data_IF_208315477940
#
_entry.id   IF_208315477940
#
_cell.length_a   1.000
_cell.length_b   1.000
_cell.length_c   1.000
_cell.angle_alpha   90.00
_cell.angle_beta   90.00
_cell.angle_gamma   90.00
#
_symmetry.space_group_name_H-M   'P 1'
#
loop_
_entity.id
_entity.type
_entity.pdbx_description
1 polymer ?
#
# COMPACT_ATOMS: atom_id res chain seq x y z
N UNK A 1 -14.37 -9.28 -48.12
CA UNK A 1 -12.78 -9.39 -48.65
C UNK A 1 -12.26 -9.63 -47.36
N UNK A 2 -11.11 -10.78 -48.30
CA UNK A 2 -9.86 -10.86 -46.22
C UNK A 2 -8.44 -9.88 -47.16
N UNK A 3 -8.71 -8.84 -46.30
CA UNK A 3 -7.24 -7.92 -46.26
C UNK A 3 -6.48 -9.03 -46.93
N UNK A 4 -5.48 -8.39 -47.40
CA UNK A 4 -4.17 -9.13 -47.70
C UNK A 4 -3.06 -8.50 -46.65
N UNK A 5 -2.53 -9.34 -45.43
CA UNK A 5 -1.41 -9.05 -44.90
C UNK A 5 -0.41 -8.41 -45.52
N UNK A 6 0.00 -7.66 -44.91
CA UNK A 6 1.59 -6.35 -45.78
C UNK A 6 2.13 -7.18 -45.12
N UNK A 7 3.12 -7.65 -45.85
CA UNK A 7 4.48 -8.85 -45.69
C UNK A 7 5.33 -7.58 -45.31
N UNK A 8 5.96 -7.36 -43.43
CA UNK A 8 6.82 -6.95 -43.27
C UNK A 8 8.24 -7.20 -43.27
N UNK A 9 8.84 -6.60 -44.33
CA UNK A 9 10.18 -6.55 -45.05
C UNK A 9 11.08 -6.72 -43.55
N UNK A 10 12.04 -7.29 -43.49
CA UNK A 10 13.04 -6.99 -42.16
C UNK A 10 13.78 -5.58 -42.19
N UNK A 11 14.07 -4.94 -41.07
CA UNK A 11 14.99 -3.97 -40.99
C UNK A 11 16.03 -3.85 -41.69
N UNK A 12 17.20 -3.43 -42.96
CA UNK A 12 18.15 -2.85 -43.16
C UNK A 12 19.13 -2.75 -42.24
N UNK A 13 19.74 -3.40 -41.66
CA UNK A 13 20.75 -2.98 -40.48
C UNK A 13 21.82 -1.92 -40.83
N UNK A 14 21.80 -1.99 -41.98
CA UNK A 14 23.14 -1.58 -42.85
C UNK A 14 22.64 0.42 -42.58
N UNK A 15 21.44 0.90 -42.63
CA UNK A 15 20.99 2.00 -42.66
C UNK A 15 20.51 2.81 -41.19
N UNK A 16 21.16 2.22 -40.09
CA UNK A 16 20.67 2.31 -38.89
C UNK A 16 22.05 3.23 -38.22
N UNK A 17 21.91 4.54 -38.27
CA UNK A 17 22.67 5.84 -37.55
C UNK A 17 22.90 5.38 -36.20
N UNK A 18 24.56 5.45 -35.88
CA UNK A 18 25.08 4.87 -34.50
C UNK A 18 25.90 5.80 -33.90
N UNK A 19 25.44 6.36 -32.92
CA UNK A 19 26.79 7.60 -32.35
C UNK A 19 27.37 6.74 -30.85
N UNK A 20 28.48 7.51 -30.94
CA UNK A 20 29.38 6.93 -29.78
C UNK A 20 28.87 6.97 -28.37
N UNK A 21 29.44 5.81 -27.26
CA UNK A 21 28.51 5.65 -26.19
C UNK A 21 28.84 6.73 -25.03
N UNK A 22 29.46 7.23 -25.51
CA UNK A 22 30.29 8.50 -24.67
C UNK A 22 29.32 10.01 -24.91
N UNK A 23 28.41 9.98 -26.24
CA UNK A 23 27.54 11.29 -26.05
C UNK A 23 26.29 10.58 -25.54
N UNK A 24 26.14 8.93 -25.02
CA UNK A 24 24.61 8.75 -24.37
C UNK A 24 24.29 9.99 -23.22
N UNK A 25 23.18 9.71 -22.74
CA UNK A 25 22.78 10.70 -21.21
C UNK A 25 22.18 9.00 -20.76
N UNK A 26 23.22 8.87 -19.80
CA UNK A 26 22.92 7.65 -18.89
C UNK A 26 21.74 7.91 -17.36
N UNK A 27 21.34 7.40 -17.00
CA UNK A 27 20.75 7.35 -15.96
C UNK A 27 21.20 6.73 -15.03
N UNK A 28 21.97 5.99 -15.17
CA UNK A 28 22.80 4.80 -14.17
C UNK A 28 24.29 4.58 -14.08
N UNK A 29 25.23 5.07 -12.89
CA UNK A 29 26.56 4.89 -12.65
C UNK A 29 26.90 4.23 -12.22
N UNK A 30 28.43 3.63 -11.75
CA UNK A 30 28.90 2.85 -11.05
C UNK A 30 28.69 3.49 -9.34
N UNK A 31 28.55 4.46 -9.03
CA UNK A 31 29.06 5.22 -7.73
C UNK A 31 27.23 5.37 -7.61
N UNK A 32 26.23 4.44 -8.12
CA UNK A 32 25.04 4.67 -7.34
C UNK A 32 24.96 2.78 -7.37
N UNK A 33 25.82 2.23 -7.60
CA UNK A 33 25.62 1.13 -7.17
C UNK A 33 25.91 0.48 -5.65
N UNK A 34 24.54 -0.08 -5.19
CA UNK A 34 24.58 -1.43 -3.71
C UNK A 34 26.10 -1.54 -3.52
N UNK A 35 26.07 -1.64 -2.29
CA UNK A 35 27.62 -2.64 -1.46
C UNK A 35 27.07 -3.45 -0.80
N UNK A 36 28.28 -4.37 -1.13
CA UNK A 36 27.62 -5.68 0.22
C UNK A 36 27.86 -5.07 1.27
N UNK A 37 27.70 -5.41 2.30
CA UNK A 37 27.51 -5.22 4.29
C UNK A 37 27.56 -5.98 4.97
N UNK A 38 28.40 -6.17 6.07
CA UNK A 38 28.19 -6.56 7.39
C UNK A 38 26.83 -5.65 8.17
N UNK A 39 25.96 -6.84 8.51
CA UNK A 39 24.50 -6.58 8.78
C UNK A 39 25.07 -5.86 10.48
N UNK A 40 25.11 -4.82 10.47
CA UNK A 40 25.26 -4.05 12.25
C UNK A 40 23.77 -3.26 12.59
N UNK A 41 23.21 -2.72 11.82
CA UNK A 41 22.05 -1.88 11.76
C UNK A 41 20.71 -2.25 10.44
N UNK A 42 20.11 -1.67 10.93
CA UNK A 42 19.21 -1.44 10.22
C UNK A 42 19.42 -0.13 9.18
N UNK A 43 19.79 1.18 9.34
CA UNK A 43 20.43 2.17 8.91
C UNK A 43 21.04 1.64 8.18
N UNK A 44 22.46 0.76 8.29
CA UNK A 44 23.42 0.09 7.31
C UNK A 44 22.68 -0.51 6.32
N UNK A 45 21.74 -1.17 6.35
CA UNK A 45 21.02 -1.70 5.64
C UNK A 45 20.53 -1.20 4.53
N UNK A 46 19.61 0.18 4.95
CA UNK A 46 19.03 1.01 3.50
C UNK A 46 20.42 1.76 3.00
N UNK A 47 21.02 1.95 3.77
CA UNK A 47 22.72 3.06 3.05
C UNK A 47 23.10 1.89 2.55
N UNK A 48 23.26 0.66 2.30
CA UNK A 48 23.84 -0.62 1.59
C UNK A 48 23.15 -0.85 0.06
N UNK A 49 21.40 -0.37 -0.09
CA UNK A 49 20.91 -0.53 -1.02
C UNK A 49 21.26 0.31 -2.18
N UNK A 50 21.37 0.23 -3.42
CA UNK A 50 21.50 0.85 -4.45
C UNK A 50 20.75 2.35 -4.60
N UNK A 51 21.39 2.95 -5.26
CA UNK A 51 20.95 4.42 -5.13
C UNK A 51 20.32 4.70 -6.66
N UNK A 52 19.11 4.13 -7.34
CA UNK A 52 18.78 3.71 -8.43
C UNK A 52 17.25 2.97 -8.19
N UNK A 53 16.76 3.79 -9.29
CA UNK A 53 15.06 3.19 -9.10
C UNK A 53 14.48 3.00 -8.00
N UNK A 54 13.92 1.53 -7.14
CA UNK A 54 12.80 1.39 -6.01
C UNK A 54 13.41 2.01 -4.96
N UNK A 55 14.94 1.30 -4.48
CA UNK A 55 15.39 1.99 -3.73
C UNK A 55 15.87 3.01 -3.32
N UNK A 56 16.25 4.64 -4.63
CA UNK A 56 16.28 5.87 -4.57
C UNK A 56 14.90 6.17 -4.08
N UNK A 57 13.76 5.32 -4.61
CA UNK A 57 12.52 6.18 -4.66
C UNK A 57 12.18 5.87 -2.83
N UNK A 58 12.34 4.64 -2.61
CA UNK A 58 11.92 3.90 -0.53
C UNK A 58 12.69 5.29 0.25
N UNK A 59 14.01 5.68 -0.59
CA UNK A 59 14.75 6.81 0.69
C UNK A 59 14.20 8.14 0.42
N UNK A 60 13.39 7.96 -0.66
CA UNK A 60 12.67 9.63 -0.78
C UNK A 60 12.09 9.51 -0.13
N UNK A 61 10.77 8.77 0.00
CA UNK A 61 9.91 8.10 0.44
C UNK A 61 10.10 8.57 2.48
N UNK A 62 10.48 7.99 2.52
CA UNK A 62 11.55 7.97 3.87
C UNK A 62 11.64 8.99 4.76
N UNK A 63 12.42 9.96 3.62
CA UNK A 63 13.58 11.81 3.70
C UNK A 63 11.83 12.05 3.95
N UNK A 64 11.08 12.39 3.08
CA UNK A 64 9.70 13.01 3.15
C UNK A 64 9.03 12.57 4.21
N UNK A 65 8.49 11.71 4.81
CA UNK A 65 8.05 11.83 5.94
C UNK A 65 8.94 12.21 7.36
N UNK A 66 9.98 11.90 7.61
CA UNK A 66 10.94 12.27 8.49
C UNK A 66 10.28 13.93 8.67
N UNK A 67 11.08 14.67 7.49
CA UNK A 67 10.81 15.65 6.75
C UNK A 67 9.40 16.29 7.49
N UNK A 68 8.05 15.84 7.20
CA UNK A 68 7.18 16.31 6.99
C UNK A 68 6.81 16.45 8.60
N UNK A 69 7.11 14.78 9.93
CA UNK A 69 6.83 15.08 10.89
C UNK A 69 7.93 15.93 11.57
N UNK A 70 9.06 16.04 11.41
CA UNK A 70 10.04 17.55 12.18
C UNK A 70 9.42 18.60 11.70
N UNK A 71 8.55 18.92 10.94
CA UNK A 71 7.89 19.88 10.22
C UNK A 71 6.32 20.36 10.80
N UNK A 72 5.42 19.51 11.81
CA UNK A 72 4.60 19.19 12.28
C UNK A 72 3.55 19.46 10.96
N UNK A 73 3.70 19.10 9.81
CA UNK A 73 2.92 18.68 8.58
C UNK A 73 2.10 17.47 8.68
N UNK A 74 1.25 16.90 7.97
CA UNK A 74 0.38 16.43 7.99
C UNK A 74 1.20 14.66 7.03
N UNK A 75 0.78 14.06 7.36
CA UNK A 75 1.16 12.49 6.25
C UNK A 75 -0.32 11.79 6.63
N UNK A 76 -0.49 11.55 5.15
CA UNK A 76 -1.65 10.51 5.08
C UNK A 76 -1.44 9.67 4.51
N UNK A 77 -1.62 8.34 5.21
CA UNK A 77 -1.63 7.20 5.10
C UNK A 77 -2.31 6.00 3.88
N UNK A 78 -2.61 6.54 2.24
CA UNK A 78 -3.42 5.79 1.69
C UNK A 78 -3.46 4.09 1.74
N UNK A 79 -4.41 3.65 2.22
CA UNK A 79 -4.02 1.90 2.18
C UNK A 79 -5.66 1.22 1.67
N UNK A 80 -5.15 -0.06 1.01
CA UNK A 80 -6.19 -0.84 0.42
C UNK A 80 -6.28 -1.57 1.78
N UNK A 81 -7.08 -2.79 1.32
CA UNK A 81 -7.47 -3.87 2.44
C UNK A 81 -6.71 -4.77 3.11
N UNK A 82 -5.43 -4.42 1.94
CA UNK A 82 -4.32 -6.10 2.12
C UNK A 82 -3.26 -5.75 3.77
N UNK A 83 -3.18 -4.24 3.36
CA UNK A 83 -2.20 -3.77 4.49
C UNK A 83 -3.04 -4.36 5.94
N UNK A 84 -4.20 -4.38 6.22
CA UNK A 84 -4.70 -4.84 7.34
C UNK A 84 -4.65 -6.41 7.24
N UNK A 85 -5.23 -7.22 6.17
CA UNK A 85 -5.48 -8.36 6.11
C UNK A 85 -4.06 -9.26 6.06
N UNK A 86 -3.04 -8.70 5.96
CA UNK A 86 -1.57 -9.41 5.91
C UNK A 86 -1.24 -8.68 7.32
N UNK A 87 -1.74 -8.30 8.46
CA UNK A 87 -1.38 -8.32 9.26
C UNK A 87 -0.35 -6.80 10.31
N UNK A 88 -0.55 -5.89 9.13
CA UNK A 88 0.29 -4.51 9.40
C UNK A 88 -0.32 -3.49 10.39
N UNK A 89 -1.23 -4.15 10.55
CA UNK A 89 -2.57 -3.20 11.75
C UNK A 89 -1.60 -2.53 12.80
N UNK A 90 -0.52 -3.30 13.49
CA UNK A 90 -0.17 -3.02 14.64
C UNK A 90 0.82 -1.90 14.35
N UNK A 91 1.35 -1.96 13.07
CA UNK A 91 2.48 -1.19 12.35
C UNK A 91 1.95 0.06 12.00
N UNK A 92 0.84 -0.07 11.73
CA UNK A 92 0.07 1.21 11.43
C UNK A 92 -0.47 1.95 12.44
N UNK A 93 -1.08 1.42 13.72
CA UNK A 93 -1.35 1.65 14.57
C UNK A 93 -0.20 2.99 15.66
N UNK A 94 1.16 2.25 15.58
CA UNK A 94 2.52 2.83 16.13
C UNK A 94 2.65 3.91 15.45
N UNK A 95 2.76 3.80 14.14
CA UNK A 95 3.04 4.90 13.17
C UNK A 95 2.09 6.03 13.90
N UNK A 96 0.81 5.95 14.12
CA UNK A 96 -0.25 7.27 14.51
C UNK A 96 -0.38 7.30 15.78
N UNK A 97 0.30 5.99 16.57
CA UNK A 97 0.60 6.68 17.95
C UNK A 97 1.86 7.54 18.45
N UNK A 98 2.65 6.97 17.43
CA UNK A 98 4.09 8.13 17.49
C UNK A 98 3.56 9.80 16.52
N UNK A 99 2.84 9.84 15.99
CA UNK A 99 2.15 10.94 15.38
C UNK A 99 2.87 10.88 14.19
N UNK A 100 3.14 10.07 13.30
CA UNK A 100 4.31 10.31 12.06
C UNK A 100 3.58 9.80 11.04
N UNK A 101 2.46 8.85 11.08
CA UNK A 101 0.76 9.08 9.97
C UNK A 101 -0.16 9.84 11.28
N UNK A 102 -0.84 11.36 10.20
CA UNK A 102 -1.91 12.02 11.07
C UNK A 102 -3.09 11.68 10.50
N UNK A 103 -2.75 11.25 9.34
CA UNK A 103 -4.20 10.81 9.00
C UNK A 103 -4.07 9.44 8.24
N UNK A 104 -5.31 8.36 7.98
CA UNK A 104 -4.95 6.90 7.02
C UNK A 104 -6.42 7.17 6.33
N UNK A 105 -6.45 7.05 5.03
CA UNK A 105 -7.29 7.06 4.17
C UNK A 105 -7.38 4.94 3.61
N UNK A 106 -8.85 5.26 3.37
CA UNK A 106 -9.05 4.04 2.91
C UNK A 106 -10.47 3.59 2.63
N UNK A 107 -10.59 2.58 2.29
CA UNK A 107 -11.74 1.92 1.28
C UNK A 107 -12.68 1.39 1.81
N UNK A 108 -14.05 1.21 1.70
CA UNK A 108 -15.26 0.61 2.35
C UNK A 108 -14.77 -1.17 2.90
N UNK A 109 -13.61 -1.85 2.12
CA UNK A 109 -12.83 -3.30 2.16
C UNK A 109 -11.93 -2.86 3.21
N UNK A 110 -11.07 -1.93 3.23
CA UNK A 110 -10.84 -2.04 4.68
C UNK A 110 -10.81 -1.79 6.03
N UNK A 111 -12.17 -0.78 5.71
CA UNK A 111 -13.59 -0.45 7.27
C UNK A 111 -14.00 -2.00 7.80
N UNK A 112 -14.29 -3.03 6.58
CA UNK A 112 -14.84 -4.49 7.17
C UNK A 112 -14.13 -4.73 7.56
N UNK A 113 -12.41 -5.52 7.32
CA UNK A 113 -11.70 -6.10 7.08
C UNK A 113 -10.83 -5.12 9.25
N UNK A 114 -10.84 -4.03 9.35
CA UNK A 114 -10.23 -3.59 10.39
C UNK A 114 -12.04 -3.65 11.67
N UNK A 115 -12.97 -3.55 10.96
CA UNK A 115 -14.00 -4.25 12.01
C UNK A 115 -13.93 -5.62 12.10
N UNK A 116 -13.84 -6.20 11.73
CA UNK A 116 -14.25 -7.50 11.29
C UNK A 116 -12.84 -8.12 12.71
N UNK A 117 -11.53 -7.84 12.76
CA UNK A 117 -10.51 -8.18 13.48
C UNK A 117 -10.79 -7.66 14.66
N UNK A 118 -11.50 -6.28 15.05
CA UNK A 118 -11.75 -5.79 16.29
C UNK A 118 -13.18 -6.94 17.18
N UNK A 119 -13.72 -7.27 15.99
CA UNK A 119 -15.26 -8.40 16.49
C UNK A 119 -14.44 -9.47 17.12
N UNK A 120 -14.18 -10.42 16.56
CA UNK A 120 -13.77 -11.61 16.05
C UNK A 120 -11.93 -12.17 16.44
N UNK A 121 -11.18 -10.95 16.22
CA UNK A 121 -9.76 -11.24 15.58
C UNK A 121 -9.35 -12.18 14.65
N UNK A 122 -10.13 -11.90 13.57
CA UNK A 122 -10.60 -12.81 12.48
C UNK A 122 -11.13 -12.13 11.03
N UNK A 123 -10.40 -12.21 9.84
CA UNK A 123 -10.99 -11.32 8.82
C UNK A 123 -10.52 -12.44 7.49
N UNK A 124 -11.29 -11.95 6.23
CA UNK A 124 -10.61 -12.29 4.88
C UNK A 124 -11.65 -13.57 4.92
N UNK A 125 -12.65 -13.31 4.73
CA UNK A 125 -13.61 -14.97 4.43
C UNK A 125 -13.02 -15.74 3.57
N UNK A 126 -13.03 -17.26 3.38
CA UNK A 126 -12.32 -18.12 2.43
C UNK A 126 -13.69 -18.40 1.17
N UNK A 127 -13.65 -17.43 0.36
CA UNK A 127 -14.60 -17.24 -0.88
C UNK A 127 -14.72 -18.47 -1.65
N UNK A 128 -13.82 -19.59 -1.96
CA UNK A 128 -13.99 -20.38 -2.68
C UNK A 128 -15.10 -21.54 -1.68
N UNK A 129 -15.12 -21.60 -0.42
CA UNK A 129 -15.96 -22.18 0.29
C UNK A 129 -17.55 -21.64 0.50
N UNK A 130 -17.49 -20.08 1.06
CA UNK A 130 -18.64 -19.56 0.80
C UNK A 130 -19.59 -19.25 -0.76
N UNK A 131 -18.20 -19.29 -1.73
CA UNK A 131 -19.58 -19.42 -3.02
C UNK A 131 -20.28 -20.42 -3.21
N UNK A 132 -19.63 -21.86 -2.55
CA UNK A 132 -20.73 -22.89 -3.34
C UNK A 132 -22.24 -22.64 -2.28
N UNK A 133 -22.58 -21.97 -1.47
CA UNK A 133 -24.11 -21.62 -1.36
C UNK A 133 -24.56 -20.31 -1.24
N UNK A 134 -23.25 -19.36 -1.85
CA UNK A 134 -23.71 -18.19 -1.97
C UNK A 134 -23.94 -17.01 -1.11
N UNK A 135 -23.08 -17.53 0.06
CA UNK A 135 -23.20 -16.61 1.07
C UNK A 135 -22.07 -15.96 1.37
N UNK A 136 -21.17 -16.19 0.32
CA UNK A 136 -19.65 -14.91 0.13
C UNK A 136 -20.41 -13.37 0.43
N UNK A 137 -20.00 -12.68 1.14
CA UNK A 137 -20.14 -11.48 1.68
C UNK A 137 -21.02 -11.15 2.72
N UNK A 138 -21.56 -12.00 3.03
CA UNK A 138 -23.11 -11.88 3.75
C UNK A 138 -22.84 -12.01 5.38
N UNK A 139 -21.99 -11.94 5.70
CA UNK A 139 -21.65 -11.75 7.14
C UNK A 139 -22.31 -10.77 8.15
N UNK A 140 -23.71 -11.15 8.67
CA UNK A 140 -24.62 -10.40 9.29
C UNK A 140 -24.08 -8.98 10.27
N UNK A 141 -23.49 -9.61 10.94
CA UNK A 141 -22.64 -8.44 11.82
C UNK A 141 -22.23 -7.35 11.58
N UNK A 142 -21.12 -7.65 10.56
CA UNK A 142 -20.39 -6.88 9.15
C UNK A 142 -21.37 -5.99 8.03
N UNK A 143 -22.75 -6.38 8.05
CA UNK A 143 -23.47 -5.39 7.28
C UNK A 143 -23.82 -4.46 7.87
N UNK A 144 -24.64 -4.87 9.23
CA UNK A 144 -25.29 -3.95 10.10
C UNK A 144 -24.42 -3.20 10.73
N UNK A 145 -23.14 -3.11 10.80
CA UNK A 145 -22.10 -2.10 11.45
C UNK A 145 -21.86 -1.26 10.54
N UNK A 146 -21.26 -1.48 9.32
CA UNK A 146 -21.32 -0.57 8.31
C UNK A 146 -22.67 0.22 7.90
N UNK A 147 -23.90 -0.17 7.67
CA UNK A 147 -24.78 0.24 8.10
C UNK A 147 -25.15 1.43 8.74
N UNK A 148 -25.01 0.97 9.82
CA UNK A 148 -25.35 1.74 11.19
C UNK A 148 -24.49 2.98 11.21
N UNK A 149 -22.92 2.53 10.56
CA UNK A 149 -21.58 3.39 10.53
C UNK A 149 -22.09 4.83 9.33
N UNK A 150 -22.60 4.24 8.03
CA UNK A 150 -23.03 5.12 7.09
C UNK A 150 -24.43 6.03 7.46
N UNK A 151 -25.13 5.36 7.92
CA UNK A 151 -26.28 6.35 8.64
C UNK A 151 -25.88 7.59 9.66
N UNK A 152 -25.16 8.08 9.81
CA UNK A 152 -24.35 8.78 10.51
C UNK A 152 -23.18 10.26 9.89
N UNK A 153 -24.00 10.77 9.20
CA UNK A 153 -23.80 11.71 7.84
C UNK A 153 -22.90 12.45 8.82
N UNK A 154 -23.02 13.27 10.16
CA UNK A 154 -22.02 14.26 10.69
C UNK A 154 -20.60 13.94 10.77
N UNK A 155 -20.47 12.12 11.21
CA UNK A 155 -19.05 12.04 11.29
C UNK A 155 -18.04 11.22 10.32
N UNK A 156 -18.74 11.34 9.38
CA UNK A 156 -18.17 10.12 8.11
C UNK A 156 -18.07 9.05 8.72
N UNK A 157 -17.87 7.88 7.45
CA UNK A 157 -17.82 6.81 7.76
C UNK A 157 -16.95 5.85 9.18
N UNK A 158 -15.44 6.54 8.74
CA UNK A 158 -14.77 6.00 9.81
C UNK A 158 -14.57 6.17 10.82
N UNK A 159 -15.15 7.38 11.21
CA UNK A 159 -15.33 7.95 12.90
C UNK A 159 -16.78 7.24 13.72
N UNK A 160 -17.58 7.25 12.80
CA UNK A 160 -18.54 6.34 13.06
C UNK A 160 -18.67 4.77 13.49
N UNK A 161 -17.45 4.62 12.38
CA UNK A 161 -17.48 2.91 12.75
C UNK A 161 -16.67 2.59 13.85
N UNK A 162 -15.44 3.57 14.21
CA UNK A 162 -13.99 3.48 15.27
C UNK A 162 -15.60 3.62 16.49
N UNK A 163 -16.00 4.67 16.77
CA UNK A 163 -16.92 4.99 17.69
C UNK A 163 -18.11 3.84 17.90
N UNK A 164 -18.21 2.78 16.94
CA UNK A 164 -19.11 1.85 17.95
C UNK A 164 -18.49 0.36 18.26
N UNK A 165 -17.19 0.11 17.36
CA UNK A 165 -16.25 -0.29 17.97
C UNK A 165 -16.03 -0.06 19.35
N UNK A 166 -15.76 1.22 19.80
CA UNK A 166 -15.40 1.44 21.00
C UNK A 166 -16.84 1.10 22.01
N UNK A 167 -17.67 1.00 21.35
CA UNK A 167 -19.19 1.15 22.26
C UNK A 167 -19.27 0.17 22.49
N UNK A 168 -19.04 -1.22 21.34
CA UNK A 168 -19.76 -2.31 21.40
C UNK A 168 -18.80 -3.65 22.32
N UNK A 169 -17.55 -2.79 22.88
CA UNK A 169 -16.97 -3.77 23.17
C UNK A 169 -15.85 -4.82 22.91
N UNK A 170 -15.67 -4.27 21.19
CA UNK A 170 -14.69 -5.73 20.98
C UNK A 170 -13.88 -6.04 21.68
N UNK A 171 -13.47 -7.24 21.31
CA UNK A 171 -12.37 -8.05 22.49
C UNK A 171 -11.27 -7.50 21.81
N UNK A 172 -10.72 -7.25 20.66
CA UNK A 172 -9.46 -6.93 19.90
C UNK A 172 -9.56 -5.32 19.06
N UNK A 173 -9.35 -4.69 20.32
CA UNK A 173 -9.82 -3.41 19.54
C UNK A 173 -8.21 -2.76 19.57
#
# INVERSE_FOLDING_TARGET
>A
MRKQKKELKPIDLTKIKTYPIKKRKNLVNIGQFGKPIELKSFNKFIDSLPKVLAADGLRNVISNIVKAHNKNRQVVLAIGAHVIKCGLSPIVIDLMKRGIVTAVAMNGSGAIHDYEMSLIGETSEDVSHSLKDGTFGMAKETAEAIQAAASVPESGLGRALGNKILKDKNKYK
#
